data_IF_995605143181
#
_entry.id   IF_995605143181
#
_cell.length_a   1.000
_cell.length_b   1.000
_cell.length_c   1.000
_cell.angle_alpha   90.00
_cell.angle_beta   90.00
_cell.angle_gamma   90.00
#
_symmetry.space_group_name_H-M   'P 1'
#
loop_
_entity.id
_entity.type
_entity.pdbx_description
1 polymer ?
#
# COMPACT_ATOMS: atom_id res chain seq x y z
N UNK A 1 -2.10 -42.00 -34.17
CA UNK A 1 -1.35 -40.85 -35.07
C UNK A 1 -1.03 -39.79 -34.42
N UNK A 2 0.25 -40.00 -33.72
CA UNK A 2 1.02 -39.09 -33.20
C UNK A 2 1.99 -38.03 -33.86
N UNK A 3 1.79 -36.90 -32.99
CA UNK A 3 2.49 -35.84 -33.43
C UNK A 3 3.25 -35.00 -32.07
N UNK A 4 4.24 -35.93 -31.63
CA UNK A 4 5.38 -34.73 -31.08
C UNK A 4 5.98 -33.77 -32.31
N UNK A 5 6.04 -32.30 -30.90
CA UNK A 5 6.95 -31.44 -31.41
C UNK A 5 7.64 -31.40 -30.10
N UNK A 6 8.82 -31.33 -30.61
CA UNK A 6 9.66 -30.61 -30.07
C UNK A 6 10.38 -30.19 -29.63
N UNK A 7 11.02 -29.55 -28.39
CA UNK A 7 11.55 -28.94 -27.68
C UNK A 7 13.15 -27.94 -28.53
N UNK A 8 13.39 -26.71 -28.40
CA UNK A 8 14.56 -26.41 -28.46
C UNK A 8 15.91 -26.77 -26.90
N UNK A 9 16.63 -27.05 -27.00
CA UNK A 9 17.35 -27.11 -25.80
C UNK A 9 18.12 -25.73 -26.18
N UNK A 10 18.48 -25.25 -25.20
CA UNK A 10 20.00 -23.93 -25.38
C UNK A 10 20.56 -24.68 -23.51
N UNK A 11 21.52 -25.09 -23.83
CA UNK A 11 22.57 -25.39 -22.82
C UNK A 11 23.52 -24.51 -22.72
N UNK A 12 23.90 -24.46 -21.05
CA UNK A 12 25.51 -23.89 -20.58
C UNK A 12 25.22 -22.39 -20.62
N UNK A 13 25.20 -21.80 -19.10
CA UNK A 13 26.47 -21.62 -18.34
C UNK A 13 26.86 -21.50 -17.06
N UNK A 14 27.26 -22.22 -16.00
CA UNK A 14 27.57 -21.88 -14.76
C UNK A 14 28.71 -20.84 -14.96
N UNK A 15 28.50 -19.37 -14.41
CA UNK A 15 29.61 -18.92 -13.60
C UNK A 15 29.26 -17.92 -12.39
N UNK A 16 29.79 -18.83 -11.89
CA UNK A 16 30.26 -18.54 -9.69
C UNK A 16 30.85 -17.25 -10.19
N UNK A 17 30.20 -16.05 -9.54
CA UNK A 17 31.08 -14.61 -9.07
C UNK A 17 31.01 -13.86 -7.88
N UNK A 18 31.26 -13.71 -7.00
CA UNK A 18 30.48 -12.91 -6.02
C UNK A 18 30.53 -12.03 -6.40
N UNK A 19 29.66 -11.08 -6.04
CA UNK A 19 29.97 -9.59 -5.78
C UNK A 19 28.71 -8.70 -6.29
N UNK A 20 28.36 -7.37 -5.28
CA UNK A 20 27.56 -6.74 -5.26
C UNK A 20 25.90 -6.87 -5.67
N UNK A 21 25.17 -7.27 -3.81
CA UNK A 21 23.84 -6.62 -4.23
C UNK A 21 23.69 -5.27 -4.73
N UNK A 22 23.35 -5.41 -5.79
CA UNK A 22 23.06 -4.34 -6.71
C UNK A 22 21.42 -4.20 -5.91
N UNK A 23 21.00 -3.08 -5.18
CA UNK A 23 19.80 -2.61 -5.31
C UNK A 23 19.29 -2.14 -6.54
N UNK A 24 18.73 -2.96 -7.63
CA UNK A 24 17.81 -2.16 -8.31
C UNK A 24 16.85 -1.77 -8.29
N UNK A 25 16.76 -0.38 -8.13
CA UNK A 25 15.78 0.99 -7.62
C UNK A 25 15.02 -0.27 -8.83
N UNK A 26 13.68 -0.30 -8.31
CA UNK A 26 12.76 -0.58 -9.57
C UNK A 26 12.17 0.66 -10.52
N UNK A 27 12.04 0.45 -11.29
CA UNK A 27 11.68 1.61 -12.59
C UNK A 27 11.29 2.80 -11.57
N UNK A 28 11.31 4.31 -12.13
CA UNK A 28 10.57 5.57 -11.49
C UNK A 28 9.11 5.52 -12.08
N UNK A 29 9.00 4.41 -12.94
CA UNK A 29 7.58 4.09 -12.78
C UNK A 29 6.53 3.44 -12.16
N UNK A 30 6.16 4.31 -11.15
CA UNK A 30 4.94 3.47 -10.29
C UNK A 30 3.58 3.02 -11.58
N UNK A 31 3.65 1.50 -11.77
CA UNK A 31 2.68 0.96 -12.37
C UNK A 31 1.42 1.03 -11.33
N UNK A 32 0.89 1.66 -10.84
CA UNK A 32 -0.05 2.23 -10.29
C UNK A 32 -1.25 1.61 -11.01
N UNK A 33 -1.64 0.03 -10.83
CA UNK A 33 -2.66 -0.54 -11.35
C UNK A 33 -4.02 -0.17 -11.31
N UNK A 34 -4.08 0.96 -10.15
CA UNK A 34 -5.36 1.69 -10.26
C UNK A 34 -5.15 3.16 -11.00
N UNK A 35 -6.13 3.25 -12.04
CA UNK A 35 -6.62 4.72 -12.45
C UNK A 35 -6.65 5.81 -11.49
N UNK A 36 -5.97 5.79 -10.74
CA UNK A 36 -6.49 6.71 -9.47
C UNK A 36 -6.75 8.32 -9.30
N UNK A 37 -6.11 8.71 -10.73
CA UNK A 37 -6.60 10.31 -11.12
C UNK A 37 -7.57 10.16 -11.94
N UNK A 38 -8.81 9.96 -11.84
CA UNK A 38 -9.69 10.32 -12.14
C UNK A 38 -10.37 11.34 -11.71
N UNK A 39 -10.81 12.96 -12.17
CA UNK A 39 -11.23 13.92 -11.74
C UNK A 39 -12.16 13.66 -10.22
N UNK A 40 -13.12 12.38 -10.54
CA UNK A 40 -13.80 12.04 -9.01
C UNK A 40 -13.11 12.19 -8.15
N UNK A 41 -12.01 11.34 -8.10
CA UNK A 41 -10.62 10.86 -6.83
C UNK A 41 -10.27 12.12 -6.66
N UNK A 42 -9.59 12.87 -7.05
CA UNK A 42 -8.70 13.81 -7.22
C UNK A 42 -9.52 15.02 -6.84
N UNK A 43 -10.61 15.36 -7.11
CA UNK A 43 -11.70 16.55 -5.81
C UNK A 43 -11.22 16.61 -4.66
N UNK A 44 -11.54 15.41 -3.58
CA UNK A 44 -11.56 15.62 -2.32
C UNK A 44 -10.18 15.28 -1.81
N UNK A 45 -9.22 15.24 -2.58
CA UNK A 45 -7.52 15.44 -2.03
C UNK A 45 -8.07 16.75 -2.44
N UNK A 46 -8.06 17.80 -3.39
CA UNK A 46 -7.67 18.92 -3.71
C UNK A 46 -8.76 19.62 -2.68
N UNK A 47 -10.02 18.78 -2.54
CA UNK A 47 -10.65 20.08 -1.52
C UNK A 47 -9.63 20.35 -0.07
N UNK A 48 -9.13 19.14 0.52
CA UNK A 48 -8.47 18.75 1.68
C UNK A 48 -7.16 19.65 2.00
N UNK A 49 -6.26 19.55 0.57
CA UNK A 49 -5.38 20.24 0.19
C UNK A 49 -5.18 22.25 0.34
N UNK A 50 -6.18 22.02 -0.09
CA UNK A 50 -7.29 23.60 -0.29
C UNK A 50 -7.34 24.33 0.89
N UNK A 51 -8.03 23.33 2.02
CA UNK A 51 -8.50 23.58 3.17
C UNK A 51 -7.18 23.99 4.31
N UNK A 52 -5.95 22.58 3.87
CA UNK A 52 -4.58 22.39 4.53
C UNK A 52 -3.99 24.38 4.19
N UNK A 53 -4.06 24.59 3.05
CA UNK A 53 -3.14 25.66 2.74
C UNK A 53 -3.74 26.69 2.60
N UNK A 54 -4.91 26.67 3.00
CA UNK A 54 -6.09 28.27 3.36
C UNK A 54 -5.39 28.88 5.11
N UNK A 55 -5.85 27.33 5.69
CA UNK A 55 -5.28 28.02 6.65
C UNK A 55 -4.17 27.86 7.18
N UNK A 56 -3.42 27.43 6.74
CA UNK A 56 -1.72 27.55 6.62
C UNK A 56 -1.20 29.35 6.38
N UNK A 57 -1.94 29.68 5.17
CA UNK A 57 -1.75 30.98 4.62
C UNK A 57 -2.35 32.27 6.04
N UNK A 58 -3.66 31.67 6.22
CA UNK A 58 -4.12 32.91 6.97
C UNK A 58 -3.55 32.61 8.28
N UNK A 59 -2.89 31.60 9.33
CA UNK A 59 -2.11 31.37 10.13
C UNK A 59 -0.87 32.04 10.00
N UNK A 60 -0.14 32.06 8.88
CA UNK A 60 1.16 32.93 8.68
C UNK A 60 1.12 34.54 8.75
N UNK A 61 -0.16 34.86 7.68
CA UNK A 61 -0.30 36.42 7.24
C UNK A 61 -1.03 36.75 8.62
N UNK A 62 -1.92 36.58 9.31
CA UNK A 62 -2.84 37.17 10.20
C UNK A 62 -1.88 37.11 11.64
N UNK A 63 -1.14 36.19 11.73
CA UNK A 63 -0.76 35.75 13.40
C UNK A 63 0.91 35.48 13.47
N UNK A 64 1.61 34.79 12.23
CA UNK A 64 2.92 34.84 12.54
C UNK A 64 3.73 35.86 12.13
N UNK A 65 3.18 36.65 10.45
CA UNK A 65 3.68 37.97 10.25
C UNK A 65 3.90 39.01 11.16
N UNK A 66 2.59 39.49 11.85
CA UNK A 66 2.45 40.13 13.23
C UNK A 66 3.70 40.10 14.34
N UNK A 67 3.53 38.92 14.94
CA UNK A 67 4.61 38.14 15.95
C UNK A 67 5.92 38.35 15.08
N UNK A 68 6.89 38.13 13.93
CA UNK A 68 7.53 38.15 13.59
C UNK A 68 8.08 39.89 13.48
N UNK A 69 7.05 40.38 13.54
CA UNK A 69 7.20 42.21 13.51
C UNK A 69 7.54 42.32 12.15
N UNK A 70 7.52 42.12 11.11
CA UNK A 70 8.02 42.20 9.92
C UNK A 70 8.15 43.31 8.89
N UNK A 71 7.15 44.42 9.18
CA UNK A 71 6.76 45.55 8.80
C UNK A 71 7.15 46.84 9.74
N UNK A 72 8.11 46.29 11.45
CA UNK A 72 7.90 46.86 12.05
C UNK A 72 9.80 47.42 12.25
N UNK A 73 9.72 48.95 12.22
CA UNK A 73 11.46 49.10 12.41
C UNK A 73 12.58 48.64 13.65
N UNK A 74 13.56 48.21 13.50
CA UNK A 74 14.69 47.31 14.01
C UNK A 74 14.49 48.23 15.22
N UNK A 75 14.44 49.24 15.57
CA UNK A 75 14.49 50.27 17.19
C UNK A 75 13.28 50.23 17.74
N UNK A 76 12.10 49.52 17.24
CA UNK A 76 10.71 49.37 17.65
C UNK A 76 10.49 48.26 17.97
N UNK A 77 11.48 46.82 17.57
CA UNK A 77 11.02 45.58 17.67
C UNK A 77 11.03 44.85 19.44
N UNK A 78 10.13 44.83 19.72
CA UNK A 78 9.97 43.63 20.80
C UNK A 78 10.63 42.42 20.37
N UNK A 79 12.30 42.33 21.01
CA UNK A 79 12.75 41.00 20.88
C UNK A 79 12.35 39.91 21.28
N UNK A 80 11.55 39.97 22.53
CA UNK A 80 10.77 39.22 23.31
C UNK A 80 9.63 38.37 22.44
N UNK A 81 8.93 39.37 21.93
CA UNK A 81 7.91 39.29 20.96
C UNK A 81 8.39 38.42 19.73
N UNK A 82 9.46 38.66 19.47
CA UNK A 82 10.32 38.56 17.85
C UNK A 82 10.45 36.66 17.92
N UNK A 83 11.29 36.60 19.24
CA UNK A 83 11.56 35.30 19.53
C UNK A 83 10.59 34.40 19.76
N UNK A 84 9.74 34.59 20.51
CA UNK A 84 8.04 33.85 20.52
C UNK A 84 7.83 33.67 19.38
N UNK A 85 8.01 34.34 18.02
CA UNK A 85 7.22 34.56 17.13
C UNK A 85 8.17 33.13 16.16
N UNK A 86 9.75 33.64 16.03
CA UNK A 86 10.53 32.58 15.76
C UNK A 86 10.36 31.09 16.15
N UNK A 87 9.97 30.80 17.58
CA UNK A 87 9.58 29.78 17.90
C UNK A 87 8.75 28.56 17.58
N UNK A 88 7.53 30.10 17.64
CA UNK A 88 6.42 29.52 17.09
C UNK A 88 6.36 29.27 15.58
N UNK A 89 7.06 29.80 14.62
CA UNK A 89 7.36 29.60 13.23
C UNK A 89 8.13 28.35 13.30
N UNK A 90 9.45 28.19 13.96
CA UNK A 90 9.81 26.72 13.76
C UNK A 90 8.94 25.29 13.77
N UNK A 91 7.84 25.42 14.86
CA UNK A 91 7.03 24.61 15.31
C UNK A 91 6.03 24.52 14.23
N UNK A 92 5.27 25.41 13.61
CA UNK A 92 4.23 25.60 12.64
C UNK A 92 5.43 25.42 11.73
N UNK A 93 5.94 25.43 11.18
CA UNK A 93 6.96 24.67 9.74
C UNK A 93 7.06 23.83 10.23
N UNK A 94 7.88 22.85 10.86
CA UNK A 94 8.12 21.54 11.24
C UNK A 94 6.63 20.69 11.16
N UNK A 95 5.54 21.18 12.02
CA UNK A 95 4.18 20.04 11.97
C UNK A 95 3.91 20.27 10.33
N UNK A 96 4.14 21.51 10.03
CA UNK A 96 3.08 21.48 8.39
C UNK A 96 3.86 20.77 7.61
N UNK A 97 4.97 20.58 7.19
CA UNK A 97 6.29 20.05 6.81
C UNK A 97 6.04 17.80 6.92
N UNK A 98 5.92 17.95 8.13
CA UNK A 98 5.54 16.42 8.71
C UNK A 98 4.25 16.08 8.26
N UNK A 99 3.17 16.98 7.74
CA UNK A 99 1.71 16.78 7.61
C UNK A 99 1.56 16.39 6.38
N UNK A 100 2.44 17.75 5.47
CA UNK A 100 1.98 17.07 4.22
C UNK A 100 3.50 15.68 3.83
N UNK A 101 4.23 15.61 4.46
CA UNK A 101 4.99 13.97 4.09
C UNK A 101 3.70 13.18 4.25
N UNK A 102 3.72 13.02 5.66
CA UNK A 102 2.49 11.99 5.90
C UNK A 102 1.34 12.12 4.88
N UNK A 103 0.28 13.21 4.55
CA UNK A 103 -0.82 13.00 3.51
C UNK A 103 -0.28 12.50 2.33
N UNK A 104 1.02 12.47 1.55
CA UNK A 104 1.67 12.97 -0.06
C UNK A 104 1.46 11.00 0.29
N UNK A 105 2.58 10.57 1.53
CA UNK A 105 2.58 9.12 1.74
C UNK A 105 1.58 8.29 1.88
N UNK A 106 0.41 9.06 2.09
CA UNK A 106 -0.92 8.04 2.36
C UNK A 106 -1.60 7.96 1.38
N UNK A 107 -1.41 9.49 0.28
CA UNK A 107 -1.72 9.22 -1.02
C UNK A 107 -1.07 8.67 -1.92
N UNK A 108 -0.10 8.62 -2.08
CA UNK A 108 1.16 7.40 -3.50
C UNK A 108 1.20 6.67 -2.82
N UNK A 109 1.52 6.18 -1.68
CA UNK A 109 1.33 4.18 -1.43
C UNK A 109 0.58 3.60 -1.52
N UNK A 110 1.48 2.29 -2.55
CA UNK A 110 0.77 1.43 -3.49
C UNK A 110 -0.17 1.12 -2.07
N UNK A 111 -1.14 0.83 -2.26
CA UNK A 111 -2.07 -0.60 -1.32
C UNK A 111 -1.68 -2.04 -1.37
N UNK A 112 -0.98 -2.01 -2.04
CA UNK A 112 -0.57 -3.55 -2.38
C UNK A 112 -1.20 -4.26 -3.59
N UNK A 113 -0.69 -5.49 -3.84
CA UNK A 113 -1.75 -6.48 -4.70
C UNK A 113 -1.31 -8.25 -4.09
N UNK A 114 -1.91 -8.87 -4.40
CA UNK A 114 -1.63 -10.29 -4.01
C UNK A 114 -0.92 -11.03 -5.80
N UNK A 115 0.49 -11.41 -4.90
CA UNK A 115 1.69 -12.15 -5.82
C UNK A 115 1.28 -13.01 -6.91
N UNK A 116 1.34 -12.69 -7.91
CA UNK A 116 0.79 -13.68 -9.09
C UNK A 116 2.24 -15.42 -8.82
N UNK A 117 2.38 -15.55 -7.23
CA UNK A 117 3.33 -16.70 -7.31
C UNK A 117 2.78 -18.13 -6.78
N UNK A 118 3.49 -18.92 -7.52
CA UNK A 118 2.92 -20.55 -7.26
C UNK A 118 3.07 -20.70 -5.26
N UNK A 119 3.48 -19.97 -4.61
CA UNK A 119 2.98 -19.92 -3.15
C UNK A 119 1.90 -19.78 -2.69
N UNK A 120 1.39 -18.67 -3.31
CA UNK A 120 -0.18 -17.51 -3.16
C UNK A 120 -1.36 -18.44 -3.73
N UNK A 121 -1.02 -19.32 -5.01
CA UNK A 121 -1.66 -20.15 -6.37
C UNK A 121 -1.19 -20.98 -5.64
N UNK A 122 -1.10 -22.20 -4.62
CA UNK A 122 -1.54 -23.47 -5.05
C UNK A 122 -2.00 -23.98 -5.56
N UNK A 123 -1.65 -24.81 -6.41
CA UNK A 123 -2.27 -25.49 -7.14
C UNK A 123 -3.44 -26.35 -6.82
N UNK A 124 -4.83 -26.42 -7.22
CA UNK A 124 -6.03 -27.29 -6.39
C UNK A 124 -6.39 -28.59 -6.10
N UNK A 125 -5.55 -29.42 -7.07
CA UNK A 125 -5.57 -30.77 -7.93
C UNK A 125 -5.16 -31.45 -6.63
N UNK A 126 -5.02 -31.31 -5.85
CA UNK A 126 -4.01 -32.11 -4.43
C UNK A 126 -5.29 -31.83 -3.48
N UNK A 127 -6.29 -30.89 -2.72
CA UNK A 127 -6.92 -30.93 -1.77
C UNK A 127 -8.46 -31.01 -1.72
N UNK A 128 -9.24 -30.98 -3.18
CA UNK A 128 -10.36 -31.53 -3.70
C UNK A 128 -10.45 -33.15 -3.37
N UNK A 129 -9.44 -33.89 -3.70
CA UNK A 129 -9.58 -35.35 -3.80
C UNK A 129 -9.37 -35.58 -2.01
N UNK A 130 -9.27 -35.14 -1.35
CA UNK A 130 -9.36 -35.26 -0.03
C UNK A 130 -11.07 -34.51 0.69
N UNK A 131 -11.87 -34.13 -0.19
CA UNK A 131 -12.84 -33.54 0.73
C UNK A 131 -14.07 -34.52 0.40
N UNK A 132 -14.29 -35.74 -0.06
CA UNK A 132 -15.00 -36.62 0.01
C UNK A 132 -15.28 -37.98 0.89
N UNK A 133 -15.48 -38.01 1.83
CA UNK A 133 -16.09 -39.33 2.66
C UNK A 133 -16.72 -38.85 4.21
N UNK A 134 -17.57 -39.24 4.45
CA UNK A 134 -18.53 -39.15 5.48
C UNK A 134 -17.97 -39.93 6.92
N UNK A 135 -18.37 -38.83 7.72
CA UNK A 135 -18.37 -39.69 9.32
C UNK A 135 -18.01 -40.81 10.02
N UNK A 136 -16.38 -40.57 10.76
CA UNK A 136 -16.40 -40.96 11.70
C UNK A 136 -15.00 -40.77 12.37
N UNK A 137 -15.15 -41.26 13.71
CA UNK A 137 -14.05 -41.13 14.74
C UNK A 137 -13.08 -39.92 15.28
N UNK A 138 -12.55 -39.97 16.26
CA UNK A 138 -11.55 -39.12 16.84
C UNK A 138 -10.29 -39.75 16.71
N UNK A 139 -8.90 -38.99 17.10
CA UNK A 139 -7.83 -39.71 17.19
C UNK A 139 -7.08 -39.65 15.71
N UNK A 140 -6.24 -38.77 15.59
CA UNK A 140 -4.80 -38.90 14.71
C UNK A 140 -4.64 -37.04 14.41
N UNK A 141 -4.06 -36.11 15.19
CA UNK A 141 -3.95 -34.65 15.28
C UNK A 141 -2.28 -34.93 15.17
N UNK A 142 -1.76 -35.56 13.76
CA UNK A 142 0.26 -35.39 13.37
C UNK A 142 -0.14 -35.44 11.76
N UNK A 143 0.04 -34.26 11.12
CA UNK A 143 0.34 -34.10 9.71
C UNK A 143 -0.05 -32.86 9.52
N UNK A 144 0.40 -31.87 10.03
CA UNK A 144 0.41 -30.12 9.25
C UNK A 144 1.11 -30.39 8.47
N UNK A 145 0.76 -30.55 6.91
CA UNK A 145 1.55 -30.01 5.98
C UNK A 145 1.49 -28.78 6.28
N UNK A 146 2.77 -27.77 6.07
CA UNK A 146 2.59 -26.47 6.88
C UNK A 146 2.69 -25.07 5.47
N UNK A 147 2.18 -25.94 4.19
CA UNK A 147 1.93 -25.16 2.64
C UNK A 147 0.38 -24.84 2.54
N UNK A 148 -0.17 -24.48 2.89
CA UNK A 148 -0.66 -23.07 2.63
C UNK A 148 -1.73 -22.47 3.62
N UNK A 149 -1.24 -21.31 5.07
CA UNK A 149 -1.71 -20.99 5.26
C UNK A 149 -2.66 -19.91 5.05
N UNK A 150 -3.96 -20.50 4.87
CA UNK A 150 -5.19 -19.47 4.52
C UNK A 150 -6.39 -20.19 5.53
N UNK A 151 -6.29 -19.50 6.80
CA UNK A 151 -7.16 -19.92 7.77
C UNK A 151 -8.43 -19.17 7.88
N UNK A 152 -8.32 -18.53 6.80
CA UNK A 152 -9.79 -18.05 6.58
C UNK A 152 -10.94 -18.41 5.81
N UNK A 153 -11.94 -19.56 5.97
CA UNK A 153 -12.71 -20.00 5.26
C UNK A 153 -13.88 -19.63 4.94
N UNK A 154 -14.91 -19.47 3.83
CA UNK A 154 -16.08 -18.97 4.29
C UNK A 154 -16.90 -19.88 5.50
N UNK A 155 -18.37 -19.54 5.34
CA UNK A 155 -18.84 -20.07 6.78
C UNK A 155 -19.17 -21.81 5.90
N UNK A 156 -19.53 -21.68 4.51
CA UNK A 156 -19.18 -23.15 3.96
C UNK A 156 -18.32 -24.32 3.80
N UNK A 157 -17.01 -23.72 4.31
CA UNK A 157 -16.09 -24.61 4.93
C UNK A 157 -14.44 -24.39 3.53
N UNK A 158 -15.60 -23.30 2.55
CA UNK A 158 -14.81 -23.37 1.22
C UNK A 158 -13.26 -22.02 1.16
N UNK A 159 -12.02 -22.45 0.47
CA UNK A 159 -11.45 -21.30 0.20
C UNK A 159 -12.14 -19.87 -0.08
N UNK A 160 -11.95 -18.56 0.28
CA UNK A 160 -12.39 -17.63 -0.51
C UNK A 160 -11.89 -17.56 -2.31
N UNK A 161 -13.34 -17.22 -3.12
CA UNK A 161 -12.05 -17.02 -4.39
C UNK A 161 -12.80 -14.86 -4.59
N UNK A 162 -11.72 -14.78 -5.22
CA UNK A 162 -12.23 -13.99 -6.39
C UNK A 162 -12.72 -13.75 -7.35
N UNK A 163 -13.46 -13.68 -7.72
CA UNK A 163 -14.26 -14.03 -9.44
C UNK A 163 -13.90 -13.04 -10.04
N UNK A 164 -13.79 -11.39 -10.24
CA UNK A 164 -13.10 -11.11 -10.40
C UNK A 164 -11.27 -10.20 -10.97
N UNK A 165 -10.25 -11.20 -9.97
CA UNK A 165 -9.25 -11.37 -10.17
C UNK A 165 -8.91 -12.34 -10.33
N UNK A 166 -9.78 -13.82 -10.43
CA UNK A 166 -9.38 -14.95 -10.69
C UNK A 166 -8.60 -16.26 -10.07
N UNK A 167 -8.54 -15.35 -8.92
CA UNK A 167 -7.35 -15.69 -7.70
C UNK A 167 -8.46 -16.42 -6.43
N UNK A 168 -7.68 -17.08 -5.57
CA UNK A 168 -7.84 -17.15 -4.14
C UNK A 168 -7.49 -15.93 -3.06
N UNK A 169 -8.69 -15.58 -2.41
CA UNK A 169 -8.21 -14.48 -1.52
C UNK A 169 -7.15 -15.04 -0.29
N UNK A 170 -6.00 -14.66 0.18
CA UNK A 170 -5.32 -14.97 1.21
C UNK A 170 -6.09 -14.77 2.39
N UNK A 171 -6.22 -14.77 3.59
CA UNK A 171 -6.33 -14.30 4.67
C UNK A 171 -6.25 -12.63 4.93
N UNK A 172 -7.43 -12.30 5.22
CA UNK A 172 -7.48 -10.48 5.18
C UNK A 172 -7.43 -10.15 4.16
N UNK A 173 -7.25 -10.65 3.12
CA UNK A 173 -7.33 -10.36 1.55
C UNK A 173 -9.06 -9.87 1.28
N UNK A 174 -8.86 -8.24 0.73
CA UNK A 174 -10.94 -7.90 -0.02
C UNK A 174 -10.51 -7.54 -1.53
N UNK A 175 -11.24 -7.50 -2.29
CA UNK A 175 -11.22 -6.58 -3.47
C UNK A 175 -11.83 -5.31 -3.90
N UNK A 176 -11.17 -4.81 -4.01
CA UNK A 176 -11.65 -3.00 -4.27
C UNK A 176 -12.36 -2.94 -5.48
N UNK A 177 -13.13 -2.73 -5.35
CA UNK A 177 -13.72 -2.43 -6.64
C UNK A 177 -13.56 -1.10 -7.61
N UNK A 178 -12.41 -0.04 -6.77
CA UNK A 178 -12.29 1.08 -7.20
C UNK A 178 -10.63 0.86 -7.49
N UNK A 179 -9.76 0.03 -6.66
CA UNK A 179 -8.97 -0.21 -7.33
C UNK A 179 -8.49 -1.22 -8.59
N UNK A 180 -9.52 -1.55 -8.34
CA UNK A 180 -9.66 -3.40 -9.65
C UNK A 180 -8.74 -3.93 -9.26
N UNK A 181 -8.53 -4.28 -8.03
CA UNK A 181 -7.16 -5.35 -7.66
C UNK A 181 -7.67 -6.03 -6.00
N UNK A 182 -7.23 -6.85 -5.79
CA UNK A 182 -7.43 -7.98 -4.73
C UNK A 182 -6.21 -7.01 -3.78
N UNK A 183 -6.52 -6.64 -2.67
CA UNK A 183 -5.53 -5.91 -1.65
C UNK A 183 -5.28 -6.68 -0.54
N UNK A 184 -3.99 -6.84 0.26
CA UNK A 184 -3.57 -7.24 1.27
C UNK A 184 -3.66 -7.02 2.41
N UNK A 185 -4.53 -7.38 3.33
CA UNK A 185 -5.01 -6.60 4.35
C UNK A 185 -5.50 -5.32 4.41
N UNK A 186 -6.64 -5.33 3.80
CA UNK A 186 -7.40 -4.15 3.19
C UNK A 186 -8.72 -3.92 4.63
N UNK A 187 -8.02 -2.14 4.56
CA UNK A 187 -9.09 -1.73 5.95
C UNK A 187 -10.28 -0.92 4.99
N UNK A 188 -10.02 -0.20 4.57
CA UNK A 188 -10.81 0.67 3.59
C UNK A 188 -10.70 1.33 2.53
N UNK A 189 -11.23 1.56 0.88
CA UNK A 189 -10.89 2.65 0.43
C UNK A 189 -10.92 4.22 1.11
N UNK A 190 -9.75 4.73 0.97
CA UNK A 190 -10.24 6.28 1.45
C UNK A 190 -10.59 7.16 0.05
N UNK A 191 -11.33 7.91 0.05
CA UNK A 191 -11.93 8.91 -0.93
C UNK A 191 -10.91 10.23 -0.47
N UNK A 192 -10.46 10.82 0.37
CA UNK A 192 -9.66 11.70 1.23
C UNK A 192 -8.07 11.70 0.70
#
# INVERSE_FOLDING_TARGET
GLRAVSQPQAGTASLHSSGLVFWRLPPPFMAFKCERWSLANILPVAFVIWVITTIWVLYVWLHLLLLLQVGVPPEDCDKEMRKRGEVEFVISQSLTIMLLICFVRAMCTDPGSVPQTPDWMPDLKGAVLKGGKTASSSDDMDLLTPEAHCLELKQSGERRFCKWCDSYKPDRCHHCRICKSCILRMDHHCPW
#
